data_IF_071144728481
#
_entry.id   IF_071144728481
#
_cell.length_a   1.000
_cell.length_b   1.000
_cell.length_c   1.000
_cell.angle_alpha   90.00
_cell.angle_beta   90.00
_cell.angle_gamma   90.00
#
_symmetry.space_group_name_H-M   'P 1'
#
loop_
_entity.id
_entity.type
_entity.pdbx_description
1 polymer ?
#
# COMPACT_ATOMS: atom_id res chain seq x y z
N UNK A 1 25.34 -30.60 -2.72
CA UNK A 1 24.86 -30.64 -1.71
C UNK A 1 23.34 -30.35 -1.47
N UNK A 2 22.15 -31.04 -1.04
CA UNK A 2 21.42 -30.20 -2.04
C UNK A 2 20.48 -29.38 -0.33
N UNK A 3 20.22 -28.50 -0.71
CA UNK A 3 19.75 -26.89 0.11
C UNK A 3 18.20 -26.94 0.55
N UNK A 4 17.86 -26.55 1.04
CA UNK A 4 16.36 -26.61 1.09
C UNK A 4 16.39 -24.75 1.44
N UNK A 5 15.73 -23.97 0.48
CA UNK A 5 15.53 -22.73 0.82
C UNK A 5 14.17 -22.39 1.52
N UNK A 6 13.73 -21.67 2.37
CA UNK A 6 12.19 -20.99 2.91
C UNK A 6 12.52 -19.85 2.80
N UNK A 7 10.90 -19.31 2.36
CA UNK A 7 11.07 -17.79 2.71
C UNK A 7 9.25 -17.57 2.62
N UNK A 8 9.16 -16.46 2.93
CA UNK A 8 7.82 -15.85 3.20
C UNK A 8 7.84 -14.66 2.71
N UNK A 9 6.19 -14.16 2.27
CA UNK A 9 6.47 -12.80 1.97
C UNK A 9 4.46 -12.34 2.45
N UNK A 10 4.40 -11.37 3.09
CA UNK A 10 3.29 -11.12 3.61
C UNK A 10 2.39 -9.44 3.46
N UNK A 11 1.11 -9.17 2.71
CA UNK A 11 0.54 -8.10 2.52
C UNK A 11 -0.44 -8.23 3.95
N UNK A 12 -0.11 -6.50 4.51
CA UNK A 12 -1.52 -6.28 5.69
C UNK A 12 -1.40 -5.15 4.76
N UNK A 13 -3.21 -5.79 4.88
CA UNK A 13 -4.51 -5.21 4.31
C UNK A 13 -5.06 -3.74 5.24
N UNK A 14 -4.80 -2.61 5.22
CA UNK A 14 -5.96 -1.68 5.93
C UNK A 14 -5.95 -0.65 5.55
N UNK A 15 -7.38 0.40 6.94
CA UNK A 15 -8.18 1.53 5.79
C UNK A 15 -7.59 2.60 6.25
N UNK A 16 -6.37 3.10 5.76
CA UNK A 16 -5.70 4.65 5.62
C UNK A 16 -6.96 5.60 6.16
N UNK A 17 -7.11 6.65 7.34
CA UNK A 17 -7.68 7.73 7.43
C UNK A 17 -8.15 8.53 6.73
N UNK A 18 -7.58 8.63 5.65
CA UNK A 18 -7.16 9.58 4.57
C UNK A 18 -8.10 8.55 3.19
N UNK A 19 -7.72 7.53 3.76
CA UNK A 19 -8.75 6.85 2.42
C UNK A 19 -10.36 7.08 2.11
N UNK A 20 -11.03 6.80 2.84
CA UNK A 20 -12.47 7.56 2.29
C UNK A 20 -12.73 8.77 2.52
N UNK A 21 -13.96 9.16 1.43
CA UNK A 21 -13.67 10.47 1.22
C UNK A 21 -15.69 10.76 1.31
N UNK A 22 -16.31 11.80 1.26
CA UNK A 22 -17.60 11.67 0.43
C UNK A 22 -18.48 11.63 1.44
N UNK A 23 -20.04 11.12 1.40
CA UNK A 23 -21.16 11.03 2.17
C UNK A 23 -20.27 9.93 2.58
N UNK A 24 -19.29 9.07 2.35
CA UNK A 24 -19.35 7.57 3.40
C UNK A 24 -18.18 7.92 4.18
N UNK A 25 -17.85 9.13 4.55
CA UNK A 25 -16.67 9.48 5.72
C UNK A 25 -17.35 9.51 6.77
N UNK A 26 -18.66 9.94 6.78
CA UNK A 26 -19.57 9.88 8.03
C UNK A 26 -20.27 8.83 8.56
N UNK A 27 -20.27 7.50 7.80
CA UNK A 27 -19.83 6.30 8.80
C UNK A 27 -18.50 5.94 9.63
N UNK A 28 -17.42 6.51 9.08
CA UNK A 28 -16.43 6.66 9.77
C UNK A 28 -16.38 6.90 10.74
N UNK A 29 -16.47 8.45 10.66
CA UNK A 29 -16.63 9.33 11.98
C UNK A 29 -17.57 9.65 12.65
N UNK A 30 -18.86 9.16 12.76
CA UNK A 30 -19.84 8.83 13.67
C UNK A 30 -19.58 7.38 13.89
N UNK A 31 -18.24 6.84 14.30
CA UNK A 31 -17.96 5.80 14.79
C UNK A 31 -18.23 4.27 14.48
N UNK A 32 -19.65 4.49 13.64
CA UNK A 32 -19.85 3.35 13.14
C UNK A 32 -19.25 2.14 12.54
N UNK A 33 -17.90 2.69 11.75
CA UNK A 33 -16.45 1.94 11.69
C UNK A 33 -15.55 2.43 11.70
N UNK A 34 -14.06 2.01 12.16
CA UNK A 34 -13.28 2.63 12.08
C UNK A 34 -12.04 2.60 11.13
N UNK A 35 -11.20 3.87 11.07
CA UNK A 35 -9.97 3.71 10.40
C UNK A 35 -8.92 2.85 11.59
N UNK A 36 -7.83 2.23 10.11
CA UNK A 36 -6.97 1.32 10.92
C UNK A 36 -5.82 2.08 11.72
N UNK A 37 -4.79 2.28 12.71
CA UNK A 37 -3.34 3.12 12.66
C UNK A 37 -2.82 1.78 11.67
N UNK A 38 -1.61 3.37 10.81
CA UNK A 38 -0.90 2.58 10.69
C UNK A 38 -0.11 1.06 10.63
N UNK A 39 0.35 0.04 10.41
CA UNK A 39 0.41 -1.17 10.23
C UNK A 39 2.57 -0.68 11.07
N UNK A 40 2.93 -1.59 11.97
CA UNK A 40 4.38 -1.25 12.15
C UNK A 40 4.99 -1.71 10.72
N UNK A 41 6.13 -1.17 10.87
CA UNK A 41 7.45 -1.55 9.99
C UNK A 41 7.90 -3.02 9.37
N UNK A 42 8.29 -3.44 11.29
CA UNK A 42 8.20 -5.09 10.73
C UNK A 42 7.82 -5.49 11.61
N UNK A 43 7.20 -6.75 11.29
CA UNK A 43 6.07 -7.26 11.73
C UNK A 43 6.68 -8.57 12.37
N UNK A 44 6.43 -8.98 13.66
CA UNK A 44 7.22 -9.94 14.78
C UNK A 44 5.98 -10.65 14.94
N UNK A 45 4.92 -10.05 15.25
CA UNK A 45 3.57 -11.32 15.90
C UNK A 45 2.43 -10.70 14.82
N UNK A 46 2.44 -11.31 13.34
CA UNK A 46 1.25 -11.15 12.38
C UNK A 46 -0.17 -11.79 13.71
N UNK A 47 -0.22 -13.01 14.44
CA UNK A 47 -1.38 -13.18 15.44
C UNK A 47 -1.80 -12.20 16.41
N UNK A 48 -0.78 -11.63 16.86
CA UNK A 48 -1.46 -10.34 18.11
C UNK A 48 -1.64 -9.18 16.93
N UNK A 49 -1.27 -8.83 15.91
CA UNK A 49 -1.86 -7.82 15.36
C UNK A 49 -2.87 -7.79 14.44
N UNK A 50 -3.42 -9.28 14.22
CA UNK A 50 -5.05 -9.77 13.62
C UNK A 50 -6.00 -9.41 15.08
N UNK A 51 -5.15 -9.82 15.80
CA UNK A 51 -6.31 -9.97 17.33
C UNK A 51 -6.65 -8.60 17.92
N UNK A 52 -5.98 -8.31 17.78
CA UNK A 52 -5.63 -6.29 17.81
C UNK A 52 -6.40 -5.70 16.61
N UNK A 53 -7.31 -6.27 15.73
CA UNK A 53 -8.04 -5.81 14.48
C UNK A 53 -7.04 -4.66 14.16
N UNK A 54 -5.86 -4.89 13.79
CA UNK A 54 -4.83 -3.73 12.99
C UNK A 54 -4.76 -3.92 11.78
N UNK A 55 -5.65 -4.69 10.77
CA UNK A 55 -5.42 -4.93 9.77
C UNK A 55 -6.85 -5.66 8.94
N UNK A 56 -7.25 -5.31 7.96
CA UNK A 56 -8.09 -6.23 7.13
C UNK A 56 -8.21 -7.60 7.05
N UNK A 57 -7.38 -7.51 6.03
CA UNK A 57 -6.74 -9.24 5.81
C UNK A 57 -5.35 -8.79 5.57
N UNK A 58 -4.44 -10.44 5.79
CA UNK A 58 -3.37 -10.58 4.99
C UNK A 58 -3.62 -12.19 4.15
N UNK A 59 -2.49 -11.54 3.07
CA UNK A 59 -1.97 -12.75 1.88
C UNK A 59 -0.68 -13.09 2.84
N UNK A 60 -0.63 -14.45 3.23
CA UNK A 60 0.99 -15.04 3.62
C UNK A 60 1.57 -15.64 2.43
N UNK A 61 2.11 -15.25 1.94
CA UNK A 61 2.78 -16.18 0.91
C UNK A 61 4.21 -17.32 1.15
N UNK A 62 4.00 -18.04 1.91
CA UNK A 62 5.09 -19.02 2.43
C UNK A 62 5.70 -20.31 1.25
N UNK A 63 6.72 -20.27 1.27
CA UNK A 63 7.14 -21.94 0.21
C UNK A 63 8.61 -22.30 0.28
N UNK A 64 8.72 -23.01 -0.56
CA UNK A 64 10.47 -23.35 -0.40
C UNK A 64 11.01 -23.83 -1.73
N UNK A 65 12.13 -23.68 -2.09
CA UNK A 65 13.22 -24.02 -2.90
C UNK A 65 13.85 -25.42 -2.98
N UNK A 66 14.15 -26.17 -3.68
CA UNK A 66 15.32 -27.38 -3.04
C UNK A 66 16.56 -26.71 -4.28
N UNK A 67 17.30 -26.84 -3.56
CA UNK A 67 18.42 -25.82 -4.79
C UNK A 67 19.71 -27.79 -4.82
N UNK A 68 19.71 -28.02 -5.84
CA UNK A 68 20.84 -29.25 -5.89
C UNK A 68 21.96 -28.32 -7.41
N UNK A 69 23.40 -28.56 -7.35
CA UNK A 69 24.16 -28.09 -7.99
C UNK A 69 23.95 -26.67 -8.43
N UNK A 70 23.75 -25.60 -7.19
CA UNK A 70 23.53 -24.56 -7.40
C UNK A 70 22.46 -23.96 -8.17
N UNK A 71 21.47 -24.88 -8.31
CA UNK A 71 20.28 -24.47 -9.17
C UNK A 71 18.86 -25.75 -8.48
N UNK A 72 18.07 -24.55 -8.40
CA UNK A 72 16.69 -24.99 -8.02
C UNK A 72 16.32 -25.85 -9.07
N UNK A 73 15.83 -27.13 -8.32
CA UNK A 73 15.24 -28.39 -9.03
C UNK A 73 13.82 -28.61 -8.43
N UNK A 74 13.44 -28.39 -7.23
CA UNK A 74 11.97 -27.99 -7.11
C UNK A 74 11.60 -27.02 -6.45
N UNK A 75 10.17 -26.35 -6.54
CA UNK A 75 9.27 -25.89 -5.46
C UNK A 75 8.49 -25.80 -5.52
N UNK A 76 7.76 -25.29 -4.14
CA UNK A 76 6.47 -25.68 -3.43
C UNK A 76 5.40 -24.43 -2.58
N UNK A 77 4.32 -24.60 -2.24
CA UNK A 77 3.74 -23.30 -1.16
C UNK A 77 3.71 -24.01 0.28
N UNK A 78 4.24 -23.67 1.44
CA UNK A 78 4.07 -24.16 2.74
C UNK A 78 2.77 -24.18 3.07
N UNK A 79 2.49 -24.58 4.26
CA UNK A 79 1.15 -25.07 5.06
C UNK A 79 1.10 -23.77 5.32
N UNK A 80 1.82 -22.76 5.85
CA UNK A 80 1.53 -21.40 6.78
C UNK A 80 1.15 -20.58 5.34
N UNK A 81 1.31 -20.73 4.46
CA UNK A 81 0.78 -19.93 3.02
C UNK A 81 -0.81 -19.87 3.28
N UNK A 82 -1.51 -18.67 3.07
CA UNK A 82 -3.23 -18.47 2.93
C UNK A 82 -3.05 -17.06 3.17
N UNK A 83 -4.89 -17.10 3.21
CA UNK A 83 -5.62 -15.63 3.61
C UNK A 83 -5.71 -15.65 5.40
N UNK A 84 -5.44 -14.72 6.08
CA UNK A 84 -5.50 -14.34 7.27
C UNK A 84 -6.99 -13.34 7.46
N UNK A 85 -8.18 -13.34 7.76
CA UNK A 85 -9.51 -12.16 7.47
C UNK A 85 -9.43 -11.67 9.05
N UNK A 86 -9.50 -10.38 8.66
CA UNK A 86 -9.48 -9.51 10.09
C UNK A 86 -10.96 -9.18 10.24
N UNK A 87 -11.59 -8.74 11.56
CA UNK A 87 -12.95 -8.62 11.85
C UNK A 87 -13.30 -7.37 11.53
N UNK A 88 -14.13 -6.74 12.04
CA UNK A 88 -14.55 -5.70 11.84
C UNK A 88 -15.56 -5.12 12.78
N UNK A 89 -15.51 -4.39 14.04
CA UNK A 89 -16.06 -3.89 15.29
C UNK A 89 -16.89 -3.02 14.93
N UNK A 90 -18.22 -2.68 14.73
CA UNK A 90 -19.48 -1.52 14.58
C UNK A 90 -20.02 -1.01 16.01
N UNK A 91 -19.77 0.12 16.22
CA UNK A 91 -20.39 0.73 17.13
C UNK A 91 -21.54 1.61 16.80
N UNK A 92 -22.74 1.15 17.54
CA UNK A 92 -24.11 2.21 17.12
C UNK A 92 -24.17 3.06 18.82
N UNK A 93 -24.31 3.78 19.27
CA UNK A 93 -24.00 4.14 20.64
C UNK A 93 -23.22 3.46 21.68
N UNK A 94 -24.09 2.49 22.65
CA UNK A 94 -23.51 1.86 23.45
C UNK A 94 -23.09 0.24 23.11
N UNK A 95 -23.83 0.13 21.92
CA UNK A 95 -24.01 -1.48 21.79
C UNK A 95 -22.74 -1.36 20.26
N UNK A 96 -22.41 -2.62 20.17
CA UNK A 96 -20.93 -2.66 19.49
C UNK A 96 -20.98 -4.34 19.08
N UNK A 97 -21.00 -4.84 18.35
CA UNK A 97 -21.21 -5.79 17.06
C UNK A 97 -19.77 -6.25 16.23
N UNK A 98 -19.11 -7.47 16.19
CA UNK A 98 -18.28 -7.72 15.75
C UNK A 98 -18.38 -8.37 14.60
N UNK A 99 -17.98 -8.19 13.39
CA UNK A 99 -18.12 -9.09 12.44
C UNK A 99 -16.93 -9.52 11.59
N UNK A 100 -16.97 -10.85 11.54
CA UNK A 100 -15.64 -11.59 10.45
C UNK A 100 -15.74 -11.41 9.16
N UNK A 101 -14.79 -10.88 8.50
CA UNK A 101 -14.55 -10.88 7.44
C UNK A 101 -14.83 -12.56 6.92
N UNK A 102 -14.93 -12.91 5.10
CA UNK A 102 -15.32 -14.59 5.15
C UNK A 102 -14.09 -14.33 3.81
N UNK A 103 -13.25 -15.14 4.39
CA UNK A 103 -12.07 -15.40 2.98
C UNK A 103 -12.85 -16.23 2.29
N UNK A 104 -12.28 -16.24 0.55
CA UNK A 104 -12.72 -16.81 -0.23
C UNK A 104 -11.89 -18.07 -0.74
N UNK A 105 -11.69 -18.99 -1.21
CA UNK A 105 -10.64 -20.06 -1.66
C UNK A 105 -9.24 -19.32 -2.04
N UNK A 106 -8.29 -19.54 -1.62
CA UNK A 106 -6.95 -19.37 -2.11
C UNK A 106 -6.71 -19.61 -3.43
N UNK A 107 -6.29 -19.09 -4.37
CA UNK A 107 -5.83 -19.11 -5.44
C UNK A 107 -4.16 -19.36 -5.82
N UNK A 108 -3.61 -20.32 -6.39
CA UNK A 108 -2.21 -20.58 -6.78
C UNK A 108 -1.94 -20.64 -7.88
N UNK A 109 -0.56 -20.35 -8.84
CA UNK A 109 0.22 -20.38 -9.41
C UNK A 109 0.72 -21.86 -9.66
N UNK A 110 1.22 -22.31 -10.47
CA UNK A 110 2.48 -23.99 -10.51
C UNK A 110 3.36 -22.59 -10.35
N UNK A 111 4.58 -23.08 -9.13
CA UNK A 111 5.52 -22.62 -9.29
C UNK A 111 6.43 -21.91 -10.74
N UNK A 112 6.73 -20.80 -11.51
CA UNK A 112 7.49 -20.34 -12.38
C UNK A 112 8.93 -20.55 -12.19
N UNK A 113 9.91 -21.44 -13.05
CA UNK A 113 11.33 -21.35 -12.94
C UNK A 113 11.39 -20.25 -13.93
N UNK A 114 12.32 -19.37 -13.59
CA UNK A 114 12.75 -17.87 -14.15
C UNK A 114 13.72 -18.17 -15.01
N UNK A 115 14.36 -17.51 -16.01
CA UNK A 115 15.51 -17.84 -17.22
C UNK A 115 16.71 -17.17 -15.94
N UNK A 116 16.83 -16.41 -14.81
CA UNK A 116 17.75 -16.16 -14.34
C UNK A 116 18.19 -17.32 -13.09
N UNK A 117 17.62 -18.54 -13.01
CA UNK A 117 18.07 -19.30 -12.35
C UNK A 117 16.80 -19.54 -10.69
N UNK A 118 16.18 -18.47 -10.73
CA UNK A 118 15.06 -18.01 -9.67
C UNK A 118 13.77 -19.17 -9.82
N UNK A 119 12.55 -19.22 -8.76
CA UNK A 119 11.66 -20.00 -9.01
C UNK A 119 10.71 -18.82 -8.58
N UNK A 120 9.28 -17.99 -9.24
CA UNK A 120 8.30 -17.67 -8.57
C UNK A 120 7.19 -18.16 -8.14
N UNK A 121 6.81 -17.94 -6.81
CA UNK A 121 5.33 -18.90 -6.66
C UNK A 121 4.60 -17.36 -6.12
N UNK A 122 3.21 -17.78 -7.41
CA UNK A 122 2.15 -16.70 -7.03
C UNK A 122 1.00 -17.13 -6.14
N UNK A 123 0.25 -16.34 -5.29
CA UNK A 123 -0.59 -16.32 -4.39
C UNK A 123 -1.77 -15.48 -4.60
N UNK A 124 -2.88 -15.69 -4.79
CA UNK A 124 -3.85 -15.12 -4.64
C UNK A 124 -5.10 -15.12 -3.15
N UNK A 125 -5.13 -13.88 -2.50
CA UNK A 125 -5.55 -14.10 -1.05
C UNK A 125 -6.51 -13.30 -0.73
N UNK A 126 -8.02 -13.19 -0.07
CA UNK A 126 -8.97 -11.97 -0.14
C UNK A 126 -10.07 -12.59 0.41
N UNK A 127 -11.16 -11.82 0.40
CA UNK A 127 -12.54 -12.14 0.76
C UNK A 127 -13.50 -11.14 0.60
N UNK A 128 -14.64 -11.59 1.09
CA UNK A 128 -15.82 -10.94 1.60
C UNK A 128 -15.53 -9.88 2.76
N UNK A 129 -15.99 -8.51 2.38
CA UNK A 129 -15.69 -7.78 3.82
C UNK A 129 -16.66 -8.13 4.66
N UNK A 130 -16.39 -7.77 6.08
CA UNK A 130 -17.35 -7.78 7.11
C UNK A 130 -18.46 -7.18 6.85
N UNK A 131 -18.71 -5.96 6.26
CA UNK A 131 -19.83 -5.06 6.35
C UNK A 131 -20.76 -4.77 5.07
N UNK A 132 -21.78 -4.91 4.81
CA UNK A 132 -21.58 -4.95 3.44
C UNK A 132 -22.01 -3.30 3.21
N UNK A 133 -21.96 -3.07 1.69
CA UNK A 133 -22.02 -1.78 0.66
C UNK A 133 -23.27 -1.62 0.10
N UNK A 134 -23.93 -0.55 0.04
CA UNK A 134 -24.76 -0.20 -1.08
C UNK A 134 -24.39 -0.51 -2.24
N UNK A 135 -25.05 -1.20 -3.35
CA UNK A 135 -24.95 -1.31 -4.91
C UNK A 135 -25.86 -1.02 -5.73
N UNK A 136 -26.04 -0.33 -6.15
CA UNK A 136 -26.58 0.01 -7.54
C UNK A 136 -26.55 -1.45 -8.30
N UNK A 137 -27.85 -1.56 -9.06
CA UNK A 137 -28.28 -3.04 -10.00
C UNK A 137 -29.06 -2.42 -11.13
N UNK A 138 -28.84 -2.77 -12.27
CA UNK A 138 -29.92 -2.61 -13.30
C UNK A 138 -31.29 -2.88 -13.11
N UNK A 139 -31.70 -3.92 -12.38
CA UNK A 139 -32.71 -4.10 -12.03
C UNK A 139 -33.46 -3.98 -10.81
N UNK A 140 -34.62 -3.97 -10.39
CA UNK A 140 -35.35 -3.75 -8.96
C UNK A 140 -35.00 -4.83 -7.99
N UNK A 141 -34.49 -4.38 -6.66
CA UNK A 141 -34.67 -3.16 -6.20
C UNK A 141 -33.61 -2.05 -6.56
N UNK A 142 -32.71 -2.44 -7.48
CA UNK A 142 -31.82 -1.19 -7.74
C UNK A 142 -30.64 -0.67 -6.91
N UNK A 143 -31.02 -1.24 -5.63
CA UNK A 143 -29.96 -1.59 -4.70
C UNK A 143 -29.86 -2.44 -4.33
N UNK A 144 -28.65 -2.94 -4.27
CA UNK A 144 -28.48 -4.64 -3.15
C UNK A 144 -27.51 -3.78 -1.90
N UNK A 145 -28.09 -5.24 -0.85
CA UNK A 145 -26.68 -4.65 -0.27
C UNK A 145 -25.12 -5.68 -0.23
N UNK A 146 -24.41 -5.96 -0.37
CA UNK A 146 -23.74 -6.62 -1.13
C UNK A 146 -22.18 -6.59 -0.15
N UNK A 147 -21.11 -7.91 0.49
CA UNK A 147 -19.87 -7.05 0.83
C UNK A 147 -19.47 -7.44 -0.45
N UNK A 148 -18.30 -6.04 -0.32
CA UNK A 148 -17.55 -6.06 -1.99
C UNK A 148 -16.38 -7.08 -1.82
N UNK A 149 -15.63 -7.16 -2.53
CA UNK A 149 -14.05 -8.13 -2.41
C UNK A 149 -12.84 -7.14 -2.27
N UNK A 150 -12.28 -7.95 -1.42
CA UNK A 150 -10.76 -7.61 -1.10
C UNK A 150 -10.12 -8.50 -1.59
N UNK A 151 -8.53 -8.34 -2.36
CA UNK A 151 -7.86 -8.82 -2.38
C UNK A 151 -6.18 -7.97 -3.03
N UNK A 152 -5.44 -9.37 -2.72
CA UNK A 152 -4.21 -9.03 -3.08
C UNK A 152 -3.48 -10.22 -4.17
N UNK A 153 -2.86 -10.44 -4.81
CA UNK A 153 -2.43 -11.14 -5.91
C UNK A 153 -0.66 -10.80 -5.04
N UNK A 154 -0.31 -12.02 -4.83
CA UNK A 154 1.33 -11.46 -3.76
C UNK A 154 2.18 -12.34 -4.84
N UNK A 155 3.36 -12.16 -5.02
CA UNK A 155 4.90 -12.83 -5.58
C UNK A 155 6.08 -13.10 -4.40
N UNK A 156 5.98 -14.25 -4.45
CA UNK A 156 7.50 -14.65 -3.79
C UNK A 156 8.60 -15.06 -4.73
N UNK A 157 9.75 -14.37 -5.74
CA UNK A 157 10.56 -15.08 -6.08
C UNK A 157 11.93 -15.40 -5.03
N UNK A 158 12.20 -16.69 -5.18
CA UNK A 158 13.37 -17.26 -4.46
C UNK A 158 14.38 -17.87 -5.38
N UNK A 159 15.37 -17.28 -5.01
CA UNK A 159 16.67 -17.70 -6.20
C UNK A 159 17.47 -18.86 -4.93
N UNK A 160 18.49 -19.13 -5.90
CA UNK A 160 19.89 -20.13 -5.50
C UNK A 160 20.67 -20.02 -4.71
N UNK A 161 20.88 -18.44 -4.48
CA UNK A 161 21.55 -18.26 -3.51
C UNK A 161 20.86 -17.47 -1.88
N UNK A 162 19.53 -18.40 -1.63
CA UNK A 162 18.88 -18.04 -0.31
C UNK A 162 18.16 -16.32 -0.46
N UNK A 163 18.26 -15.80 -1.86
CA UNK A 163 17.71 -14.44 -1.50
C UNK A 163 16.42 -14.53 -2.08
N UNK A 164 15.47 -14.35 -1.32
CA UNK A 164 13.78 -13.83 -1.69
C UNK A 164 13.33 -12.00 -2.01
N UNK A 165 12.98 -12.48 -3.00
CA UNK A 165 11.89 -10.70 -3.51
C UNK A 165 10.12 -10.88 -3.63
N UNK A 166 9.67 -10.24 -2.63
CA UNK A 166 8.15 -10.28 -2.71
C UNK A 166 7.94 -8.94 -3.78
N UNK A 167 6.71 -9.49 -4.53
CA UNK A 167 6.18 -8.43 -5.75
C UNK A 167 4.40 -8.58 -5.45
N UNK A 168 4.01 -7.55 -5.88
CA UNK A 168 2.61 -7.20 -5.25
C UNK A 168 1.80 -6.73 -6.91
N UNK A 169 1.80 -7.80 -8.09
CA UNK A 169 1.62 -7.54 -8.95
C UNK A 169 -0.48 -6.72 -9.24
N UNK A 170 -1.09 -7.58 -8.29
CA UNK A 170 -2.30 -7.58 -8.20
C UNK A 170 -3.34 -7.41 -7.19
N UNK A 171 -3.81 -6.33 -7.09
CA UNK A 171 -4.76 -6.04 -5.80
C UNK A 171 -6.12 -5.28 -5.70
N UNK A 172 -7.24 -5.14 -5.08
CA UNK A 172 -8.23 -4.63 -5.01
C UNK A 172 -7.33 -2.90 -4.52
N UNK A 173 -8.16 -2.40 -5.18
CA UNK A 173 -8.08 -0.35 -5.45
C UNK A 173 -8.25 -0.05 -3.83
N UNK A 174 -8.79 -1.06 -3.05
CA UNK A 174 -8.96 -0.22 -1.58
C UNK A 174 -9.28 -1.63 -0.88
N UNK A 175 -9.01 -2.17 0.70
CA UNK A 175 -8.09 -1.08 0.97
C UNK A 175 -6.97 -0.76 0.92
N UNK A 176 -6.11 -0.26 2.13
CA UNK A 176 -4.26 -0.23 1.32
C UNK A 176 -3.97 -1.09 1.52
N UNK A 177 -2.49 -1.50 0.86
CA UNK A 177 -1.74 -2.52 1.50
C UNK A 177 -0.40 -2.69 1.23
N UNK A 178 0.42 -2.94 2.30
CA UNK A 178 1.80 -2.97 2.67
C UNK A 178 2.24 -4.38 2.48
N UNK A 179 3.41 -4.52 1.88
CA UNK A 179 4.34 -5.83 1.60
C UNK A 179 5.37 -5.93 2.10
N UNK A 180 5.41 -6.96 3.26
CA UNK A 180 6.48 -7.30 3.76
C UNK A 180 7.43 -8.73 3.03
N UNK A 181 8.91 -8.61 3.15
CA UNK A 181 9.73 -9.90 3.20
C UNK A 181 9.80 -10.73 4.03
N UNK A 182 10.74 -11.93 3.88
CA UNK A 182 10.71 -12.65 4.79
C UNK A 182 11.24 -12.51 5.91
N UNK A 183 11.88 -11.48 6.39
CA UNK A 183 12.33 -10.94 7.48
C UNK A 183 10.94 -10.44 8.53
N UNK A 184 10.19 -9.85 7.91
CA UNK A 184 8.72 -9.70 8.40
C UNK A 184 8.88 -7.65 7.83
N UNK A 185 10.16 -7.19 7.47
CA UNK A 185 10.54 -5.69 7.30
C UNK A 185 9.79 -5.40 5.92
N UNK A 186 8.62 -4.17 5.79
CA UNK A 186 8.39 -3.27 4.87
C UNK A 186 8.47 -2.71 3.74
N UNK A 187 8.97 -3.82 2.64
CA UNK A 187 9.67 -3.62 1.60
C UNK A 187 8.54 -3.13 0.15
N UNK A 188 7.66 -2.88 0.42
CA UNK A 188 6.35 -2.32 -0.96
C UNK A 188 5.49 -2.08 -0.19
N UNK A 189 4.06 -0.88 -0.87
CA UNK A 189 2.60 -0.41 -0.38
C UNK A 189 2.71 -0.57 -1.95
N UNK A 190 0.86 -0.36 -1.61
CA UNK A 190 0.45 0.02 -2.92
C UNK A 190 0.01 1.58 -2.88
N UNK A 191 0.52 1.79 -3.94
CA UNK A 191 0.06 3.64 -4.43
C UNK A 191 -1.12 4.11 -4.54
N UNK A 192 -2.15 3.12 -4.63
CA UNK A 192 -3.62 4.04 -4.98
C UNK A 192 -4.31 3.33 -4.12
N UNK A 193 -5.36 4.52 -3.12
CA UNK A 193 -6.61 3.77 -2.91
C UNK A 193 -7.75 4.46 -3.50
N UNK A 194 -8.47 3.79 -4.22
CA UNK A 194 -9.89 4.65 -5.38
C UNK A 194 -11.02 3.83 -4.06
N UNK A 195 -11.62 4.10 -3.53
CA UNK A 195 -13.07 3.48 -2.18
C UNK A 195 -14.09 3.25 -3.49
N UNK A 196 -13.93 4.45 -4.32
CA UNK A 196 -15.58 4.67 -4.88
C UNK A 196 -15.51 4.05 -6.39
N UNK A 197 -14.18 3.60 -7.33
CA UNK A 197 -14.01 2.79 -7.91
C UNK A 197 -14.17 1.65 -7.32
N UNK A 198 -13.46 0.92 -6.29
CA UNK A 198 -13.53 -0.45 -5.61
C UNK A 198 -15.43 -0.85 -5.32
N UNK A 199 -16.26 0.34 -4.65
CA UNK A 199 -17.06 0.05 -4.10
C UNK A 199 -18.37 -0.31 -5.43
N UNK A 200 -17.72 -0.04 -6.29
CA UNK A 200 -18.71 -0.16 -8.04
C UNK A 200 -18.17 -1.21 -8.57
N UNK A 201 -17.17 -1.47 -8.08
CA UNK A 201 -16.44 -2.60 -9.20
C UNK A 201 -15.50 -3.89 -8.46
N UNK A 202 -15.74 -3.86 -7.37
CA UNK A 202 -15.31 -5.34 -6.48
C UNK A 202 -16.26 -6.85 -6.33
N UNK A 203 -16.87 -7.15 -7.20
CA UNK A 203 -17.78 -7.73 -7.36
C UNK A 203 -17.82 -8.54 -8.61
N UNK A 204 -18.15 -9.82 -8.95
CA UNK A 204 -18.65 -10.69 -9.99
C UNK A 204 -17.16 -11.21 -10.48
N UNK A 205 -17.43 -11.17 -12.01
CA UNK A 205 -16.51 -11.63 -13.13
C UNK A 205 -15.30 -10.49 -12.89
N UNK A 206 -15.48 -9.55 -12.71
CA UNK A 206 -13.95 -8.22 -12.54
C UNK A 206 -13.01 -8.55 -10.89
N UNK A 207 -12.95 -10.00 -10.60
CA UNK A 207 -12.32 -10.14 -9.74
C UNK A 207 -11.66 -11.25 -9.63
N UNK A 208 -10.61 -11.84 -8.97
CA UNK A 208 -9.65 -13.29 -9.45
C UNK A 208 -10.48 -14.69 -9.17
N UNK A 209 -11.79 -14.39 -8.44
CA UNK A 209 -12.27 -15.45 -8.53
C UNK A 209 -13.43 -15.54 -9.97
N UNK A 210 -13.32 -14.69 -10.37
CA UNK A 210 -14.20 -14.67 -11.77
C UNK A 210 -12.86 -14.83 -13.18
N UNK A 211 -12.88 -13.69 -13.50
CA UNK A 211 -12.01 -13.86 -15.01
C UNK A 211 -11.17 -12.57 -15.12
N UNK A 212 -10.73 -11.67 -13.72
CA UNK A 212 -9.98 -10.70 -14.10
C UNK A 212 -9.21 -10.44 -12.42
N UNK A 213 -7.81 -10.21 -12.99
CA UNK A 213 -7.19 -9.85 -11.96
C UNK A 213 -7.08 -8.18 -12.25
N UNK A 214 -6.76 -7.16 -10.95
CA UNK A 214 -6.57 -5.95 -11.60
C UNK A 214 -4.94 -5.53 -10.77
N UNK A 215 -4.27 -4.81 -12.01
CA UNK A 215 -2.96 -4.58 -11.76
C UNK A 215 -3.00 -3.46 -10.63
N UNK A 216 -1.89 -3.86 -9.77
CA UNK A 216 -1.57 -2.92 -8.34
C UNK A 216 -0.48 -2.34 -8.75
N UNK A 217 -0.43 -0.83 -8.90
CA UNK A 217 0.61 0.46 -8.78
C UNK A 217 0.91 0.02 -7.48
N UNK A 218 2.09 -0.40 -7.33
CA UNK A 218 3.19 -0.50 -6.44
C UNK A 218 4.41 0.33 -6.16
N UNK A 219 4.64 0.78 -5.24
CA UNK A 219 5.70 2.08 -4.91
C UNK A 219 6.47 1.36 -3.68
N UNK A 220 7.72 1.70 -3.90
CA UNK A 220 8.96 1.84 -2.70
C UNK A 220 8.83 2.35 -1.36
N UNK A 221 9.43 2.00 -0.62
CA UNK A 221 8.49 2.35 0.83
C UNK A 221 9.32 3.60 1.06
N UNK A 222 9.07 4.51 2.08
CA UNK A 222 9.73 5.67 2.13
C UNK A 222 10.86 5.44 3.47
N UNK A 223 11.40 6.59 3.45
CA UNK A 223 12.65 6.33 4.20
C UNK A 223 11.97 6.58 6.06
N UNK A 224 12.54 5.93 6.91
CA UNK A 224 11.91 6.50 8.52
C UNK A 224 11.96 7.79 8.51
N UNK A 225 12.85 8.83 8.09
CA UNK A 225 12.25 9.99 8.46
C UNK A 225 11.31 10.25 7.72
N UNK A 226 11.05 10.35 6.46
CA UNK A 226 9.70 10.40 5.97
C UNK A 226 8.71 10.18 6.76
N UNK A 227 8.57 9.07 7.19
CA UNK A 227 7.11 8.15 7.93
C UNK A 227 6.86 9.49 9.29
N UNK A 228 8.13 9.91 9.58
CA UNK A 228 8.44 10.58 11.52
C UNK A 228 7.42 11.64 10.88
N UNK A 229 8.26 12.44 9.79
CA UNK A 229 7.31 13.96 9.32
C UNK A 229 6.23 13.60 9.16
N UNK A 230 5.64 12.58 8.58
CA UNK A 230 4.02 12.17 7.54
C UNK A 230 3.49 12.45 9.06
N UNK A 231 4.10 11.41 10.39
CA UNK A 231 3.30 11.62 11.40
C UNK A 231 2.71 13.10 11.70
N UNK A 232 4.14 13.60 12.12
CA UNK A 232 3.64 15.19 12.82
C UNK A 232 3.17 16.23 11.73
N UNK A 233 3.18 15.94 10.37
CA UNK A 233 2.06 16.94 9.85
C UNK A 233 1.27 16.68 10.08
N UNK A 234 0.67 15.35 10.35
CA UNK A 234 -0.83 14.34 9.57
C UNK A 234 -1.49 14.60 11.27
N UNK A 235 -0.80 15.06 12.77
CA UNK A 235 -1.18 15.30 13.58
C UNK A 235 -0.54 16.63 14.41
N UNK A 236 -0.20 17.16 13.80
CA UNK A 236 -0.06 18.99 13.99
C UNK A 236 -1.04 19.59 14.49
N UNK A 237 -0.96 21.05 15.08
CA UNK A 237 -1.66 21.61 15.65
C UNK A 237 -2.82 22.62 14.16
N UNK A 238 -1.85 22.87 13.21
CA UNK A 238 -3.00 22.86 12.13
C UNK A 238 -3.29 22.00 11.42
N UNK A 239 -4.09 21.66 11.10
CA UNK A 239 -4.88 21.16 9.46
C UNK A 239 -3.98 21.30 8.49
N UNK A 240 -3.31 20.31 7.83
CA UNK A 240 -3.09 20.49 6.46
C UNK A 240 -3.93 20.51 5.27
N UNK A 241 -4.18 21.17 4.55
CA UNK A 241 -4.85 21.19 3.11
C UNK A 241 -4.83 21.00 2.53
N UNK A 242 -5.85 20.29 2.28
CA UNK A 242 -5.86 18.69 0.86
C UNK A 242 -6.19 19.82 -0.02
N UNK A 243 -5.35 18.92 -1.47
CA UNK A 243 -4.96 19.27 -2.84
C UNK A 243 -4.84 17.66 -3.76
N UNK A 244 -6.01 18.28 -4.84
CA UNK A 244 -6.12 16.91 -5.61
C UNK A 244 -5.59 17.65 -6.88
N UNK A 245 -5.16 16.64 -7.14
CA UNK A 245 -4.55 16.71 -8.99
C UNK A 245 -4.78 15.53 -9.52
N UNK A 246 -5.23 15.84 -11.17
CA UNK A 246 -5.60 14.44 -12.16
C UNK A 246 -4.30 14.20 -12.61
N UNK A 247 -4.51 12.93 -13.33
CA UNK A 247 -3.30 12.70 -13.94
C UNK A 247 -2.70 13.31 -14.94
N UNK A 248 -1.42 14.11 -15.31
CA UNK A 248 -0.40 14.81 -15.54
C UNK A 248 -0.64 16.27 -15.19
N UNK A 249 -1.14 16.52 -14.17
CA UNK A 249 -1.28 18.00 -13.30
C UNK A 249 0.33 18.08 -12.58
N UNK A 250 0.62 19.23 -12.30
CA UNK A 250 1.76 19.42 -12.25
C UNK A 250 1.58 20.18 -10.38
N UNK A 251 1.87 19.56 -9.53
CA UNK A 251 2.29 19.55 -8.22
C UNK A 251 3.22 20.83 -7.89
N UNK A 252 4.30 20.78 -8.75
CA UNK A 252 5.75 21.83 -8.78
C UNK A 252 6.15 22.05 -9.38
N UNK A 253 6.49 22.95 -10.35
CA UNK A 253 8.06 23.33 -11.87
C UNK A 253 9.25 23.74 -10.78
N UNK A 254 10.27 23.09 -11.30
CA UNK A 254 11.34 23.49 -10.95
C UNK A 254 11.88 25.22 -11.04
N UNK A 255 12.27 25.49 -10.09
CA UNK A 255 12.74 26.75 -10.22
C UNK A 255 11.94 27.79 -9.50
N UNK A 256 10.73 27.26 -9.63
CA UNK A 256 9.69 28.39 -8.86
C UNK A 256 9.61 28.69 -7.21
N UNK A 257 9.35 29.59 -7.02
CA UNK A 257 9.45 30.00 -5.17
C UNK A 257 8.48 28.96 -4.74
N UNK A 258 8.84 28.49 -3.25
CA UNK A 258 7.87 27.74 -2.86
C UNK A 258 8.94 27.48 -0.90
N UNK A 259 7.55 27.27 -0.35
CA UNK A 259 7.85 27.44 1.08
C UNK A 259 6.59 26.34 1.81
N UNK A 260 5.82 25.40 1.13
CA UNK A 260 5.32 24.39 1.71
C UNK A 260 5.75 23.28 1.58
N UNK A 261 5.20 22.12 2.42
CA UNK A 261 5.43 20.74 2.46
C UNK A 261 4.21 20.30 2.17
N UNK A 262 4.63 18.99 1.49
CA UNK A 262 3.77 18.17 0.60
C UNK A 262 4.36 17.12 1.14
N UNK A 263 2.43 16.43 1.86
CA UNK A 263 2.85 14.82 2.08
C UNK A 263 1.80 13.89 1.17
N UNK A 264 2.41 12.95 0.06
CA UNK A 264 1.57 12.15 -0.78
C UNK A 264 0.87 11.61 0.13
N UNK A 265 -0.25 11.28 -0.07
CA UNK A 265 -1.89 11.00 0.82
C UNK A 265 -2.12 9.67 0.03
N UNK A 266 -2.16 9.73 -1.39
CA UNK A 266 -2.53 9.06 -2.11
C UNK A 266 -1.69 9.00 -3.41
N UNK A 267 -2.17 8.30 -4.84
CA UNK A 267 -1.54 8.47 -6.19
C UNK A 267 -0.02 8.36 -6.26
N UNK A 268 0.60 8.53 -7.32
CA UNK A 268 1.83 8.64 -7.57
C UNK A 268 2.65 10.13 -8.34
N UNK A 269 3.66 10.34 -7.76
CA UNK A 269 4.04 11.45 -8.49
C UNK A 269 5.52 11.21 -8.85
N UNK A 270 5.31 11.59 -10.54
CA UNK A 270 7.12 11.71 -11.06
C UNK A 270 7.74 12.86 -10.82
N UNK A 271 9.18 12.54 -10.00
CA UNK A 271 10.45 13.60 -9.85
C UNK A 271 11.06 13.89 -10.99
N UNK A 272 11.48 15.19 -11.35
CA UNK A 272 12.41 15.76 -12.43
C UNK A 272 13.13 16.18 -11.68
N UNK A 273 14.35 16.89 -12.68
CA UNK A 273 15.65 17.57 -12.29
C UNK A 273 16.07 17.88 -13.72
N UNK A 274 15.97 19.17 -14.34
CA UNK A 274 17.10 19.67 -15.55
C UNK A 274 16.05 19.07 -16.47
N UNK A 275 14.76 18.20 -16.87
CA UNK A 275 14.00 17.34 -17.49
C UNK A 275 14.14 16.18 -17.44
N UNK A 276 15.10 15.47 -16.47
CA UNK A 276 15.50 14.18 -16.08
C UNK A 276 14.53 13.85 -15.58
N UNK A 277 13.72 12.57 -15.60
CA UNK A 277 13.52 11.82 -14.50
C UNK A 277 14.23 11.26 -13.80
N UNK A 278 14.11 11.14 -12.85
CA UNK A 278 15.00 10.72 -11.34
C UNK A 278 14.05 9.44 -10.71
N UNK A 279 12.94 9.29 -10.57
CA UNK A 279 12.34 8.82 -9.50
C UNK A 279 10.45 8.52 -9.32
N UNK A 280 10.06 7.96 -9.20
CA UNK A 280 7.96 7.84 -9.03
C UNK A 280 8.54 7.65 -7.44
N UNK A 281 7.34 8.31 -6.47
CA UNK A 281 7.25 8.38 -5.50
C UNK A 281 5.48 8.26 -5.09
N UNK A 282 5.60 7.76 -4.15
CA UNK A 282 3.52 6.85 -3.82
C UNK A 282 3.36 7.66 -2.12
N UNK A 283 2.56 6.85 -2.07
CA UNK A 283 1.98 7.35 -0.94
C UNK A 283 2.75 7.48 0.54
N UNK A 284 2.65 8.45 1.49
CA UNK A 284 3.52 8.61 2.48
C UNK A 284 4.87 9.29 2.33
N UNK A 285 5.19 9.73 1.13
CA UNK A 285 6.47 10.65 0.57
C UNK A 285 6.25 11.98 0.82
N UNK A 286 7.70 12.95 1.60
CA UNK A 286 7.51 13.90 2.02
C UNK A 286 8.18 14.87 0.87
N UNK A 287 7.65 16.21 0.80
CA UNK A 287 7.98 16.46 -0.22
C UNK A 287 8.00 18.17 -0.04
N UNK A 288 9.20 18.83 -1.05
CA UNK A 288 9.11 20.07 -0.81
C UNK A 288 10.30 20.36 0.62
N UNK A 289 10.71 19.90 1.26
CA UNK A 289 11.57 19.90 2.34
C UNK A 289 12.76 20.66 1.76
N UNK A 290 13.62 20.44 0.51
CA UNK A 290 14.44 20.95 -0.17
C UNK A 290 14.32 22.20 -0.37
N UNK A 291 13.26 22.77 -0.78
CA UNK A 291 12.86 24.10 -1.04
C UNK A 291 13.30 25.09 -0.18
N UNK A 292 12.65 24.37 1.04
CA UNK A 292 12.37 24.95 2.49
C UNK A 292 14.15 25.35 3.19
N UNK A 293 14.78 24.26 2.98
CA UNK A 293 16.11 24.03 3.40
C UNK A 293 17.27 25.27 2.26
N UNK A 294 16.58 25.27 1.04
CA UNK A 294 17.70 25.59 0.21
C UNK A 294 17.70 27.24 -0.54
N UNK A 295 16.83 27.90 0.32
CA UNK A 295 16.99 29.24 -0.34
C UNK A 295 15.25 29.35 -0.90
N UNK A 296 14.14 28.60 -0.41
CA UNK A 296 12.98 29.12 -1.03
C UNK A 296 12.39 28.56 -2.38
N UNK A 297 13.28 27.90 -3.02
CA UNK A 297 13.07 27.26 -4.88
C UNK A 297 13.09 26.06 -4.74
N UNK A 298 11.53 25.51 -5.56
CA UNK A 298 12.05 24.32 -6.02
C UNK A 298 12.79 23.58 -6.77
N UNK A 299 13.41 22.55 -5.85
CA UNK A 299 14.55 21.65 -6.83
C UNK A 299 14.35 20.73 -7.51
N UNK A 300 13.15 20.22 -7.90
CA UNK A 300 12.45 19.10 -8.62
C UNK A 300 10.96 19.62 -9.48
N UNK A 301 10.93 19.44 -10.73
CA UNK A 301 9.41 19.02 -11.27
C UNK A 301 8.77 18.26 -10.41
N UNK A 302 7.54 18.30 -9.83
CA UNK A 302 6.33 17.50 -9.50
C UNK A 302 5.44 16.89 -10.18
N UNK A 303 5.37 16.06 -11.13
CA UNK A 303 4.20 15.33 -11.73
C UNK A 303 3.14 14.75 -11.64
N UNK A 304 1.81 14.45 -11.62
CA UNK A 304 1.24 13.53 -11.22
C UNK A 304 1.19 12.98 -12.74
N UNK A 305 1.28 11.25 -12.29
CA UNK A 305 1.29 10.29 -13.03
C UNK A 305 -0.01 9.17 -12.97
N UNK A 306 -0.71 9.80 -11.85
CA UNK A 306 -1.88 9.10 -11.60
C UNK A 306 -2.74 10.50 -11.09
N UNK A 307 -4.34 10.28 -10.71
CA UNK A 307 -4.85 11.27 -9.80
C UNK A 307 -3.94 11.10 -8.53
N UNK A 308 -3.81 12.08 -8.02
CA UNK A 308 -2.72 12.69 -6.95
C UNK A 308 -3.60 13.47 -5.87
N UNK A 309 -3.98 13.18 -4.41
CA UNK A 309 -4.19 14.04 -2.97
C UNK A 309 -2.37 13.73 -2.14
N UNK A 310 -2.67 15.45 -1.93
CA UNK A 310 -1.24 15.79 -0.75
C UNK A 310 -1.82 16.84 0.15
N UNK A 311 -1.27 16.15 1.53
CA UNK A 311 -1.82 16.94 1.76
C UNK A 311 -0.32 18.70 2.42
N UNK A 312 -1.11 19.77 1.86
CA UNK A 312 -0.16 20.88 2.35
C UNK A 312 0.10 21.60 3.26
N UNK A 313 1.19 21.54 4.18
CA UNK A 313 1.78 22.26 5.36
C UNK A 313 2.69 23.60 4.95
N UNK A 314 2.37 24.54 5.77
CA UNK A 314 3.27 25.71 5.86
C UNK A 314 4.65 24.89 6.20
N UNK A 315 5.83 25.16 5.64
CA UNK A 315 6.82 24.89 6.22
C UNK A 315 7.80 24.98 8.02
N UNK A 316 6.89 26.45 8.31
CA UNK A 316 6.99 26.67 9.26
C UNK A 316 6.56 25.57 10.69
N UNK A 317 5.78 24.84 10.28
CA UNK A 317 5.02 23.99 11.21
C UNK A 317 6.04 22.63 11.76
N UNK A 318 7.16 22.78 11.12
CA UNK A 318 8.32 21.80 10.82
C UNK A 318 9.59 21.99 11.12
N UNK A 319 10.56 21.56 12.29
CA UNK A 319 11.86 21.73 12.56
C UNK A 319 12.62 21.20 11.64
N UNK A 320 13.67 23.02 11.67
CA UNK A 320 14.41 22.78 10.28
C UNK A 320 15.36 21.15 10.44
N UNK A 321 15.84 20.84 11.38
CA UNK A 321 16.78 19.92 11.96
C UNK A 321 16.21 18.58 11.19
N UNK A 322 14.98 18.25 11.58
CA UNK A 322 14.34 17.24 10.47
C UNK A 322 13.94 17.24 8.99
N UNK A 323 14.00 18.48 8.56
CA UNK A 323 13.90 18.53 7.22
C UNK A 323 15.09 18.07 6.38
N UNK A 324 16.20 18.86 6.94
CA UNK A 324 17.54 18.50 6.36
C UNK A 324 17.87 16.93 7.08
N UNK A 325 17.73 16.29 7.96
CA UNK A 325 17.51 14.79 7.96
C UNK A 325 16.83 13.72 6.43
N UNK A 326 15.82 14.16 6.88
CA UNK A 326 15.22 14.05 5.32
C UNK A 326 15.54 14.26 4.12
N UNK A 327 16.07 15.58 3.72
CA UNK A 327 17.05 15.98 2.61
C UNK A 327 18.34 15.06 2.31
N UNK A 328 18.38 14.72 3.41
CA UNK A 328 20.07 13.99 3.36
C UNK A 328 19.56 12.86 2.77
N UNK A 329 18.76 11.92 2.64
CA UNK A 329 17.89 10.30 2.25
C UNK A 329 17.29 10.86 0.62
N UNK A 330 17.01 12.21 0.52
CA UNK A 330 16.42 12.71 -0.38
C UNK A 330 17.32 13.23 -1.78
N UNK A 331 18.88 13.72 -1.58
CA UNK A 331 19.77 13.44 -2.72
C UNK A 331 19.80 12.41 -3.55
N UNK A 332 19.15 12.04 -4.25
CA UNK A 332 19.07 11.21 -5.38
C UNK A 332 20.20 11.65 -6.60
N UNK A 333 20.10 12.70 -7.26
CA UNK A 333 20.86 12.85 -7.76
C UNK A 333 22.38 12.65 -7.68
N UNK A 334 23.12 13.11 -6.59
CA UNK A 334 24.50 12.53 -6.73
C UNK A 334 25.19 11.10 -6.65
N UNK A 335 23.83 10.59 -7.37
CA UNK A 335 24.06 8.90 -7.13
C UNK A 335 25.28 8.37 -8.86
N UNK A 336 26.00 8.59 -8.94
CA UNK A 336 26.65 8.05 -10.40
C UNK A 336 25.46 7.22 -10.84
N UNK A 337 25.31 6.63 -11.71
CA UNK A 337 24.67 5.28 -12.74
C UNK A 337 25.29 4.52 -12.85
#
# INVERSE_FOLDING_TARGET
MDTRIEATATTLSWIPSEAVTGLTKAAFETGFTHYDPPPPDVVEDLAGLGAADRFRYANVLAGWAEVADGRIVRAGYDAGAGVRMGSTTVRIGRLGATFAAVALPVLRRDPEYLPDGGVRLTQTCGGRTALPAPRAVPHPPFVQLRSPLVWTTLTLTIHPDGRSEPGLPGASAFPRHWVYDDGGALVRKSGLTDYSAWAAHSFGARTPWGDEDSPALSVEVESAAERVLSRLLMTGADKPRIRTLADGDLLTLQGEPGDELYLLLDGVLRVEVDGRRLAEVGPGAVLGERAVLEGGRRTSTLAAVTPVRVAVAPSASIDRERLAELAGSHRREDVPA
#
